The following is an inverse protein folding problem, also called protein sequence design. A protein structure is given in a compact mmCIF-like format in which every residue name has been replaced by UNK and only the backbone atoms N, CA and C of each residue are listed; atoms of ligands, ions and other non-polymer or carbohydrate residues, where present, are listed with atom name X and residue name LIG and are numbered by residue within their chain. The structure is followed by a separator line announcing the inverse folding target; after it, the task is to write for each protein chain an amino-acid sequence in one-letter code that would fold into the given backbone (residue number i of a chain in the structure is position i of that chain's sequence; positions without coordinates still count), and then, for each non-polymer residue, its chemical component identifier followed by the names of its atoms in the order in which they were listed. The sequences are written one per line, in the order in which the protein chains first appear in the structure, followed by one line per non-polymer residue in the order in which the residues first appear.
data_IF_244900082533
#
_entry.id   IF_244900082533
#
_cell.length_a   1.000
_cell.length_b   1.000
_cell.length_c   1.000
_cell.angle_alpha   90.00
_cell.angle_beta   90.00
_cell.angle_gamma   90.00
#
_symmetry.space_group_name_H-M   'P 1'
#
loop_
_entity.id
_entity.type
_entity.pdbx_description
1 polymer ?
#
# COMPACT_ATOMS: atom_id res chain seq x y z
N UNK A 1 -6.41 7.06 -17.63
CA UNK A 1 -7.62 7.94 -18.07
C UNK A 1 -8.42 9.15 -17.36
N UNK A 2 -7.14 10.23 -17.74
CA UNK A 2 -6.77 11.27 -16.79
C UNK A 2 -7.94 11.85 -16.42
N UNK A 3 -8.69 12.60 -15.57
CA UNK A 3 -9.72 13.29 -14.78
C UNK A 3 -10.35 13.96 -16.00
N UNK A 4 -9.80 14.38 -16.74
CA UNK A 4 -10.08 15.53 -17.59
C UNK A 4 -10.90 15.03 -18.92
N UNK A 5 -10.53 13.82 -18.96
CA UNK A 5 -10.60 12.90 -20.29
C UNK A 5 -12.04 13.15 -20.14
N UNK A 6 -12.18 12.32 -18.53
CA UNK A 6 -13.69 12.28 -18.30
C UNK A 6 -14.58 13.01 -18.70
N UNK A 7 -14.30 14.55 -17.80
CA UNK A 7 -15.44 15.51 -18.46
C UNK A 7 -15.45 16.00 -19.79
N UNK A 8 -14.57 15.31 -20.50
CA UNK A 8 -14.45 16.08 -21.61
C UNK A 8 -15.47 14.76 -22.74
N UNK A 9 -15.72 13.97 -22.21
CA UNK A 9 -16.04 13.26 -22.60
C UNK A 9 -17.80 13.48 -22.42
N UNK A 10 -18.26 13.51 -20.91
CA UNK A 10 -19.50 13.73 -20.66
C UNK A 10 -19.98 15.18 -21.09
N UNK A 11 -19.46 16.21 -21.61
CA UNK A 11 -19.65 17.21 -22.13
C UNK A 11 -20.29 17.14 -23.52
N UNK A 12 -18.90 16.21 -24.56
CA UNK A 12 -19.61 16.03 -25.80
C UNK A 12 -20.61 14.98 -25.74
N UNK A 13 -20.66 14.18 -25.15
CA UNK A 13 -22.38 13.58 -24.96
C UNK A 13 -23.83 14.11 -24.90
N UNK A 14 -23.35 15.05 -23.78
CA UNK A 14 -24.19 16.09 -23.29
C UNK A 14 -24.93 16.73 -24.61
N UNK A 15 -24.23 17.57 -25.03
CA UNK A 15 -24.03 18.37 -26.72
C UNK A 15 -25.00 17.03 -27.71
N UNK A 16 -25.07 16.16 -27.85
CA UNK A 16 -25.10 14.92 -28.97
C UNK A 16 -26.44 14.46 -28.70
N UNK A 17 -26.95 14.82 -27.39
CA UNK A 17 -27.51 14.40 -26.68
C UNK A 17 -28.91 14.55 -26.75
N UNK A 18 -28.71 16.49 -26.97
CA UNK A 18 -29.83 17.37 -26.98
C UNK A 18 -30.13 17.80 -27.97
N UNK A 19 -30.12 17.12 -28.95
CA UNK A 19 -30.64 16.99 -30.54
C UNK A 19 -31.97 17.02 -30.65
N UNK A 20 -32.29 15.81 -29.91
CA UNK A 20 -34.18 14.65 -29.67
C UNK A 20 -34.46 14.19 -28.47
N UNK A 21 -34.65 15.03 -27.37
CA UNK A 21 -34.55 14.77 -26.15
C UNK A 21 -35.76 14.15 -26.05
N UNK A 22 -36.92 14.19 -26.80
CA UNK A 22 -38.02 13.55 -26.41
C UNK A 22 -38.04 11.77 -26.50
N UNK A 23 -37.42 11.55 -27.93
CA UNK A 23 -37.02 9.81 -28.40
C UNK A 23 -36.09 9.28 -27.79
N UNK A 24 -35.23 9.49 -27.03
CA UNK A 24 -33.99 8.99 -26.12
C UNK A 24 -33.97 9.32 -24.61
N UNK A 25 -35.43 9.52 -24.15
CA UNK A 25 -35.73 10.03 -22.97
C UNK A 25 -34.95 8.48 -21.74
N UNK A 26 -35.34 7.16 -22.34
CA UNK A 26 -35.14 6.10 -21.47
C UNK A 26 -33.68 6.02 -21.31
N UNK A 27 -32.54 6.29 -22.74
CA UNK A 27 -31.19 6.17 -22.92
C UNK A 27 -30.62 7.12 -22.36
N UNK A 28 -31.35 8.01 -21.92
CA UNK A 28 -30.64 9.41 -21.04
C UNK A 28 -30.79 8.69 -19.46
N UNK A 29 -32.02 8.52 -19.09
CA UNK A 29 -31.46 7.43 -17.96
C UNK A 29 -30.42 6.61 -17.33
N UNK A 30 -30.30 5.60 -18.26
CA UNK A 30 -29.44 5.20 -18.45
C UNK A 30 -28.17 5.43 -18.87
N UNK A 31 -27.58 6.62 -19.28
CA UNK A 31 -26.30 7.53 -19.45
C UNK A 31 -26.24 8.01 -18.17
N UNK A 32 -27.16 8.57 -17.57
CA UNK A 32 -27.10 9.19 -16.16
C UNK A 32 -26.24 8.69 -15.22
N UNK A 33 -27.04 6.51 -15.49
CA UNK A 33 -26.76 5.76 -14.11
C UNK A 33 -25.10 5.51 -14.36
N UNK A 34 -25.01 5.35 -15.66
CA UNK A 34 -23.38 5.31 -15.54
C UNK A 34 -22.75 6.39 -15.66
N UNK A 35 -23.07 7.45 -15.74
CA UNK A 35 -22.30 8.76 -15.16
C UNK A 35 -22.11 8.86 -13.60
N UNK A 36 -22.53 8.32 -13.07
CA UNK A 36 -22.94 8.31 -11.99
C UNK A 36 -22.23 7.29 -10.91
N UNK A 37 -22.20 5.99 -12.01
CA UNK A 37 -21.50 5.02 -11.21
C UNK A 37 -19.83 5.13 -11.68
N UNK A 38 -19.61 5.99 -12.38
CA UNK A 38 -18.19 5.96 -13.12
C UNK A 38 -17.48 7.24 -12.03
N UNK A 39 -18.53 8.18 -11.47
CA UNK A 39 -18.06 9.76 -10.66
C UNK A 39 -18.01 8.84 -9.05
N UNK A 40 -18.54 7.38 -8.83
CA UNK A 40 -18.65 6.93 -7.67
C UNK A 40 -17.29 5.91 -7.67
N UNK A 41 -16.50 5.76 -8.44
CA UNK A 41 -15.37 5.37 -8.88
C UNK A 41 -14.79 5.84 -8.60
N UNK A 42 -14.58 7.71 -8.61
CA UNK A 42 -13.13 8.62 -9.29
C UNK A 42 -13.13 9.40 -7.61
N UNK A 43 -13.64 9.12 -6.79
CA UNK A 43 -13.43 9.63 -5.17
C UNK A 43 -12.80 8.59 -4.37
N UNK A 44 -11.75 8.21 -4.83
CA UNK A 44 -10.45 7.97 -4.16
C UNK A 44 -8.87 8.39 -4.37
N UNK A 45 -9.08 10.13 -4.89
CA UNK A 45 -8.07 10.60 -4.64
C UNK A 45 -7.86 11.24 -4.01
N UNK A 46 -8.04 10.88 -2.24
CA UNK A 46 -7.53 11.62 -1.03
C UNK A 46 -6.53 10.81 -0.61
N UNK A 47 -5.11 11.36 -0.87
CA UNK A 47 -4.06 11.83 -0.19
C UNK A 47 -4.10 11.29 1.59
N UNK A 48 -4.83 10.31 1.84
CA UNK A 48 -4.42 9.16 3.17
C UNK A 48 -4.37 7.66 2.81
N UNK A 49 -3.90 7.00 1.59
CA UNK A 49 -2.88 5.96 1.52
C UNK A 49 -2.04 6.29 2.35
N UNK A 50 -1.63 6.20 4.06
CA UNK A 50 -0.63 6.05 4.31
C UNK A 50 0.15 4.72 3.36
N UNK A 51 1.54 4.88 3.32
CA UNK A 51 2.59 4.22 2.18
C UNK A 51 2.53 3.05 3.12
N UNK A 52 1.34 2.18 3.30
CA UNK A 52 1.28 0.97 4.03
C UNK A 52 1.97 -0.30 3.37
N UNK A 53 1.65 -0.27 1.98
CA UNK A 53 1.99 -0.92 0.80
C UNK A 53 3.49 -0.94 0.04
N UNK A 54 4.03 0.25 0.64
CA UNK A 54 5.41 0.41 0.37
C UNK A 54 6.70 0.03 1.62
N UNK A 55 6.06 0.39 2.92
CA UNK A 55 6.70 -0.30 4.16
C UNK A 55 7.21 -1.66 3.81
N UNK A 56 6.40 -2.25 3.11
CA UNK A 56 6.65 -4.01 3.07
C UNK A 56 7.89 -3.95 2.08
N UNK A 57 7.71 -3.00 0.55
CA UNK A 57 8.61 -3.15 0.12
C UNK A 57 10.26 -2.41 0.41
N UNK A 58 10.45 -1.80 1.46
CA UNK A 58 10.97 -1.03 1.71
C UNK A 58 12.30 -1.98 3.21
N UNK A 59 11.45 -3.15 3.10
CA UNK A 59 12.26 -3.88 4.28
C UNK A 59 13.69 -4.48 3.07
N UNK A 60 14.65 -4.83 4.04
CA UNK A 60 16.42 -5.23 3.61
C UNK A 60 15.63 -6.87 3.05
N UNK A 61 16.51 -7.41 2.49
CA UNK A 61 16.36 -8.90 2.42
C UNK A 61 16.47 -9.74 3.40
N UNK A 62 17.16 -9.38 4.46
CA UNK A 62 17.56 -9.50 6.37
C UNK A 62 16.39 -9.29 6.82
N UNK A 63 15.49 -8.23 6.60
CA UNK A 63 14.44 -8.33 7.40
C UNK A 63 13.54 -9.48 7.22
N UNK A 64 13.51 -9.87 5.85
CA UNK A 64 12.35 -10.81 5.57
C UNK A 64 12.58 -12.22 6.07
N UNK A 65 13.98 -12.30 5.82
CA UNK A 65 14.93 -13.87 6.99
C UNK A 65 14.50 -13.40 8.16
N UNK A 66 14.93 -12.63 8.74
CA UNK A 66 14.24 -12.59 10.37
C UNK A 66 12.71 -13.19 10.57
N UNK A 67 11.80 -12.24 9.85
CA UNK A 67 10.53 -12.70 9.94
C UNK A 67 10.32 -13.91 9.85
N UNK A 68 10.56 -14.89 9.03
CA UNK A 68 10.52 -16.08 8.37
C UNK A 68 10.85 -17.06 9.61
N UNK A 69 12.48 -16.83 10.18
CA UNK A 69 12.46 -17.07 11.25
C UNK A 69 11.82 -16.86 12.57
N UNK A 70 11.26 -16.22 13.02
CA UNK A 70 10.39 -15.83 14.16
C UNK A 70 8.71 -16.42 13.51
N UNK A 71 8.20 -16.49 12.32
CA UNK A 71 7.22 -17.18 11.96
C UNK A 71 7.19 -18.99 12.05
N UNK A 72 8.42 -19.32 11.90
CA UNK A 72 8.69 -20.55 11.99
C UNK A 72 9.25 -21.09 13.12
N UNK A 73 9.59 -20.19 14.22
CA UNK A 73 9.60 -20.81 15.76
C UNK A 73 8.39 -20.37 16.39
N UNK A 74 7.79 -19.86 16.08
CA UNK A 74 6.25 -19.64 16.80
C UNK A 74 5.48 -20.77 16.54
N UNK A 75 5.49 -20.87 14.96
CA UNK A 75 4.96 -22.80 14.38
C UNK A 75 5.23 -23.82 15.29
N UNK A 76 6.95 -23.84 15.30
CA UNK A 76 7.60 -25.31 16.37
C UNK A 76 6.71 -25.14 17.86
N UNK A 77 6.84 -24.02 18.35
CA UNK A 77 6.26 -23.98 20.04
C UNK A 77 4.26 -23.91 19.83
N UNK A 78 3.94 -23.88 19.05
CA UNK A 78 2.16 -23.77 18.56
C UNK A 78 1.80 -22.92 18.52
N UNK A 79 1.65 -21.72 19.40
CA UNK A 79 0.91 -20.66 18.87
C UNK A 79 2.11 -19.66 19.79
N UNK A 80 1.46 -18.06 19.48
CA UNK A 80 2.66 -17.23 20.21
C UNK A 80 2.88 -17.05 21.91
N UNK A 81 1.90 -17.74 22.33
CA UNK A 81 1.22 -17.83 24.07
C UNK A 81 2.34 -19.00 24.38
N UNK A 82 2.45 -20.39 23.60
CA UNK A 82 3.25 -21.27 23.89
C UNK A 82 5.01 -20.97 24.06
N UNK A 83 5.29 -19.52 23.57
CA UNK A 83 6.48 -19.32 23.50
C UNK A 83 7.08 -18.97 24.94
N UNK A 84 7.81 -19.89 25.23
CA UNK A 84 8.55 -19.86 26.91
C UNK A 84 9.39 -18.48 26.77
N UNK A 85 9.61 -17.58 27.31
CA UNK A 85 10.46 -16.11 27.22
C UNK A 85 11.73 -16.84 28.20
N UNK A 86 12.89 -17.37 27.41
CA UNK A 86 13.91 -17.53 28.44
C UNK A 86 14.66 -16.41 28.30
N UNK A 87 15.89 -16.37 29.39
CA UNK A 87 16.96 -15.14 29.82
C UNK A 87 17.79 -14.72 28.60
N UNK A 88 18.22 -15.54 27.52
CA UNK A 88 19.18 -15.16 26.54
C UNK A 88 18.15 -14.54 25.63
N UNK A 89 16.62 -14.47 25.29
CA UNK A 89 16.12 -14.03 24.62
C UNK A 89 15.73 -12.14 25.18
N UNK A 90 15.43 -11.81 26.58
CA UNK A 90 15.86 -10.89 27.43
C UNK A 90 17.31 -9.73 26.81
N UNK A 91 18.26 -10.89 27.18
CA UNK A 91 19.56 -10.21 26.78
C UNK A 91 20.01 -10.15 25.49
N UNK A 92 19.24 -10.62 24.46
CA UNK A 92 19.27 -10.57 23.48
C UNK A 92 18.84 -9.04 22.66
N UNK A 93 17.14 -8.82 23.57
CA UNK A 93 16.98 -7.84 23.34
C UNK A 93 17.59 -6.42 23.66
N UNK A 94 17.81 -6.64 24.51
CA UNK A 94 18.51 -5.78 25.40
C UNK A 94 19.72 -5.03 24.58
N UNK A 95 20.58 -6.00 24.15
CA UNK A 95 21.75 -5.60 23.18
C UNK A 95 21.25 -5.77 22.09
N UNK A 96 19.64 -5.52 20.84
CA UNK A 96 19.74 -5.41 19.70
C UNK A 96 20.07 -3.91 18.78
N UNK A 97 19.52 -2.98 20.09
CA UNK A 97 19.70 -1.61 19.73
C UNK A 97 21.11 -1.21 20.00
N UNK A 98 22.09 -1.70 20.58
CA UNK A 98 23.22 -1.31 20.70
C UNK A 98 24.33 -2.37 18.65
N UNK A 99 23.76 -3.54 18.70
CA UNK A 99 23.79 -3.83 17.53
C UNK A 99 23.22 -3.22 16.47
N UNK A 100 22.08 -2.90 16.70
CA UNK A 100 21.56 -1.82 15.41
C UNK A 100 22.40 -0.52 15.50
N UNK A 101 22.64 -0.13 15.83
CA UNK A 101 23.60 1.31 16.08
C UNK A 101 25.36 0.95 15.63
N UNK A 102 25.61 -0.61 16.05
CA UNK A 102 26.96 -0.73 15.32
C UNK A 102 27.08 -1.10 13.88
N UNK A 103 25.69 -1.99 13.41
CA UNK A 103 25.45 -2.16 12.10
C UNK A 103 25.15 -0.61 10.92
N UNK A 104 24.78 0.22 11.85
CA UNK A 104 24.65 1.57 10.83
C UNK A 104 26.14 2.18 10.57
N UNK A 105 26.92 1.81 11.89
CA UNK A 105 28.16 2.80 11.66
C UNK A 105 29.18 2.27 10.38
N UNK A 106 29.23 0.63 10.72
CA UNK A 106 29.66 -0.26 9.65
C UNK A 106 29.36 -0.16 8.28
N UNK A 107 27.94 0.06 7.87
CA UNK A 107 27.36 0.48 6.96
C UNK A 107 27.81 1.85 6.53
N UNK A 108 27.78 2.82 6.62
CA UNK A 108 28.34 3.74 6.50
C UNK A 108 29.89 4.27 6.44
N UNK A 109 30.58 3.31 7.02
CA UNK A 109 32.51 3.41 6.59
C UNK A 109 32.29 2.51 5.14
N UNK A 110 31.50 1.47 4.91
CA UNK A 110 31.27 0.53 3.80
C UNK A 110 31.31 1.49 2.37
N UNK A 111 30.41 2.41 2.65
CA UNK A 111 29.82 3.59 2.17
C UNK A 111 30.85 4.55 1.61
N UNK A 112 31.81 5.07 2.46
CA UNK A 112 32.53 5.80 2.20
C UNK A 112 33.91 5.23 1.87
N UNK A 113 34.56 3.96 1.97
CA UNK A 113 35.34 3.38 1.28
C UNK A 113 35.01 2.68 -0.43
N UNK A 114 33.76 2.85 -0.39
CA UNK A 114 33.67 2.38 -2.14
C UNK A 114 33.53 3.91 -2.96
N UNK A 115 33.88 5.17 -2.33
CA UNK A 115 34.02 6.27 -3.10
C UNK A 115 35.09 6.95 -3.62
#
# INVERSE_FOLDING_TARGET
MDGAGILFFGIKLCQYFSVDKEKYRKLWDIIKMILILSHGQATVEREFSLNKALEVENLKENSYIAQRMIIEAIKEAGDVLDVSIIKEMRISVQCARQQYLDYLECQKREKMEEQ
#
